data_IF_590112185733
#
_entry.id   IF_590112185733
#
_cell.length_a   1.000
_cell.length_b   1.000
_cell.length_c   1.000
_cell.angle_alpha   90.00
_cell.angle_beta   90.00
_cell.angle_gamma   90.00
#
_symmetry.space_group_name_H-M   'P 1'
#
loop_
_entity.id
_entity.type
_entity.pdbx_description
1 polymer ?
#
# COMPACT_ATOMS: atom_id res chain seq x y z
N UNK A 1 -7.57 -21.93 -13.65
CA UNK A 1 -7.33 -20.83 -14.71
C UNK A 1 -7.82 -19.57 -14.11
N UNK A 2 -8.57 -19.30 -13.50
CA UNK A 2 -9.60 -18.14 -12.77
C UNK A 2 -8.15 -17.12 -12.05
N UNK A 3 -7.30 -18.07 -11.08
CA UNK A 3 -6.91 -17.62 -10.08
C UNK A 3 -5.62 -16.60 -11.30
N UNK A 4 -5.22 -17.59 -12.10
CA UNK A 4 -4.19 -16.59 -12.98
C UNK A 4 -4.96 -15.31 -13.82
N UNK A 5 -5.86 -15.67 -14.50
CA UNK A 5 -6.14 -14.98 -15.10
C UNK A 5 -6.27 -13.60 -14.47
N UNK A 6 -6.67 -13.27 -13.16
CA UNK A 6 -6.99 -12.10 -12.10
C UNK A 6 -5.81 -11.70 -11.43
N UNK A 7 -4.60 -12.94 -11.50
CA UNK A 7 -3.15 -12.10 -10.93
C UNK A 7 -2.71 -11.21 -12.40
N UNK A 8 -3.03 -11.79 -13.38
CA UNK A 8 -2.10 -11.34 -14.92
C UNK A 8 -2.48 -9.96 -15.18
N UNK A 9 -4.19 -9.83 -14.74
CA UNK A 9 -5.11 -8.46 -14.96
C UNK A 9 -4.63 -7.64 -13.98
N UNK A 10 -4.61 -8.21 -13.00
CA UNK A 10 -4.18 -6.77 -11.75
C UNK A 10 -2.68 -6.64 -12.25
N UNK A 11 -1.69 -7.78 -12.44
CA UNK A 11 -0.20 -7.00 -12.56
C UNK A 11 -0.73 -5.96 -13.57
N UNK A 12 -1.26 -5.99 -14.78
CA UNK A 12 -1.09 -4.86 -15.72
C UNK A 12 -1.80 -3.84 -15.17
N UNK A 13 -2.81 -4.05 -14.22
CA UNK A 13 -3.33 -2.59 -13.49
C UNK A 13 -2.23 -1.97 -13.24
N UNK A 14 -1.66 -2.58 -12.11
CA UNK A 14 -0.32 -2.28 -11.19
C UNK A 14 0.68 -1.48 -11.82
N UNK A 15 0.81 -1.92 -13.70
CA UNK A 15 1.63 -1.00 -14.02
C UNK A 15 1.66 0.37 -14.63
N UNK A 16 0.29 0.48 -13.98
CA UNK A 16 0.09 2.37 -14.45
C UNK A 16 0.84 3.07 -12.81
N UNK A 17 1.94 3.60 -13.19
CA UNK A 17 2.96 3.81 -12.13
C UNK A 17 2.24 5.44 -11.93
N UNK A 18 1.24 5.83 -11.04
CA UNK A 18 0.69 7.16 -10.77
C UNK A 18 1.75 8.31 -10.91
N UNK A 19 2.73 7.91 -9.75
CA UNK A 19 3.54 8.87 -9.06
C UNK A 19 4.70 9.04 -10.08
N UNK A 20 5.07 8.11 -10.80
CA UNK A 20 5.85 8.41 -12.19
C UNK A 20 5.58 8.97 -13.32
N UNK A 21 4.19 8.99 -13.65
CA UNK A 21 3.70 9.49 -14.66
C UNK A 21 3.58 11.07 -14.40
N UNK A 22 2.56 11.43 -12.82
CA UNK A 22 2.53 12.50 -12.88
C UNK A 22 3.50 14.21 -12.36
N UNK A 23 4.63 12.92 -11.85
CA UNK A 23 5.72 13.74 -11.80
C UNK A 23 6.72 13.96 -13.01
N UNK A 24 6.57 12.93 -14.13
CA UNK A 24 7.31 13.60 -15.44
C UNK A 24 6.51 14.47 -16.42
N UNK A 25 5.04 14.41 -15.92
CA UNK A 25 4.41 15.21 -16.89
C UNK A 25 4.26 16.48 -16.24
N UNK A 26 5.14 17.26 -14.79
CA UNK A 26 5.33 18.29 -14.04
C UNK A 26 7.05 18.16 -14.39
N UNK A 27 7.86 18.04 -15.08
CA UNK A 27 9.18 17.60 -15.32
C UNK A 27 10.14 17.39 -14.38
N UNK A 28 9.52 16.52 -13.27
CA UNK A 28 10.47 15.92 -12.53
C UNK A 28 10.66 14.42 -12.45
N UNK A 29 11.66 14.03 -12.59
CA UNK A 29 11.80 12.33 -12.39
C UNK A 29 12.13 12.43 -10.72
N UNK A 30 10.99 11.81 -10.08
CA UNK A 30 10.91 12.18 -8.88
C UNK A 30 11.92 10.67 -8.38
N UNK A 31 12.67 9.80 -9.03
CA UNK A 31 13.20 8.60 -8.61
C UNK A 31 14.66 8.91 -8.77
N UNK A 32 15.15 10.58 -8.95
CA UNK A 32 16.23 11.22 -8.94
C UNK A 32 15.92 12.13 -7.37
N UNK A 33 14.86 12.45 -6.65
CA UNK A 33 14.16 13.50 -6.17
C UNK A 33 13.81 12.61 -4.57
N UNK A 34 14.22 13.37 -3.71
CA UNK A 34 13.52 12.81 -2.14
C UNK A 34 14.39 11.37 -1.97
N UNK A 35 13.21 10.21 -1.59
CA UNK A 35 13.90 8.91 -1.21
C UNK A 35 13.91 8.31 -2.45
N UNK A 36 13.79 8.75 -3.69
CA UNK A 36 13.97 8.01 -5.19
C UNK A 36 12.63 6.84 -5.30
N UNK A 37 11.91 6.98 -4.22
CA UNK A 37 10.60 6.09 -4.47
C UNK A 37 9.30 7.04 -5.11
N UNK A 38 9.32 5.99 -6.32
CA UNK A 38 7.92 6.67 -6.85
C UNK A 38 6.31 6.59 -6.28
N UNK A 39 6.43 6.37 -5.10
CA UNK A 39 4.87 6.54 -4.25
C UNK A 39 4.66 7.87 -3.93
N UNK A 40 3.82 7.85 -3.31
CA UNK A 40 2.72 8.69 -2.80
C UNK A 40 3.16 10.07 -2.27
N UNK A 41 4.16 9.44 -1.15
CA UNK A 41 4.98 9.75 0.39
C UNK A 41 5.89 10.64 -0.50
N UNK A 42 6.44 9.94 -1.47
CA UNK A 42 8.37 10.67 -1.56
C UNK A 42 7.73 11.67 -2.81
N UNK A 43 6.68 11.58 -3.41
CA UNK A 43 5.90 12.73 -4.26
C UNK A 43 5.05 14.01 -3.53
N UNK A 44 4.78 13.27 -2.16
CA UNK A 44 4.10 14.35 -0.66
C UNK A 44 5.26 15.32 -1.07
N UNK A 45 6.33 14.81 -0.46
CA UNK A 45 7.60 15.35 0.21
C UNK A 45 8.05 16.24 -1.11
N UNK A 46 8.63 16.28 -2.27
CA UNK A 46 9.62 16.58 -3.31
C UNK A 46 7.96 17.88 -3.81
N UNK A 47 6.91 17.66 -4.17
CA UNK A 47 5.75 18.61 -5.01
C UNK A 47 4.62 18.61 -4.50
N UNK A 48 4.79 18.23 -3.13
CA UNK A 48 3.39 18.82 -1.95
C UNK A 48 2.29 18.15 -2.21
N UNK A 49 1.36 18.62 -1.03
CA UNK A 49 0.00 17.86 -0.67
C UNK A 49 -0.52 17.24 -1.87
N UNK A 50 -1.20 18.41 -2.58
CA UNK A 50 -1.92 17.73 -4.16
C UNK A 50 -0.99 16.86 -4.65
N UNK A 51 -0.34 16.81 -5.09
CA UNK A 51 0.49 15.97 -6.06
C UNK A 51 0.18 14.41 -5.19
N UNK A 52 1.44 14.55 -4.11
CA UNK A 52 0.84 13.35 -3.08
C UNK A 52 -0.53 12.60 -3.34
N UNK A 53 -1.32 13.54 -2.96
CA UNK A 53 -2.97 13.23 -2.62
C UNK A 53 -3.41 12.68 -4.27
N UNK A 54 -3.08 13.66 -5.02
CA UNK A 54 -3.42 12.57 -6.74
C UNK A 54 -2.76 11.53 -6.94
N UNK A 55 -1.25 11.26 -6.13
CA UNK A 55 -0.73 9.80 -6.53
C UNK A 55 -1.19 8.43 -5.51
N UNK A 56 -1.72 9.18 -4.18
CA UNK A 56 -2.68 8.18 -3.64
C UNK A 56 -3.99 7.55 -3.74
N UNK A 57 -4.75 8.75 -4.73
CA UNK A 57 -5.58 8.38 -4.98
C UNK A 57 -5.82 7.42 -6.45
N UNK A 58 -4.72 8.26 -7.45
CA UNK A 58 -4.32 7.10 -8.42
C UNK A 58 -4.22 5.52 -8.47
N UNK A 59 -3.31 4.89 -6.93
CA UNK A 59 -2.34 3.92 -6.92
C UNK A 59 -3.86 3.25 -6.04
N UNK A 60 -4.00 3.85 -5.44
CA UNK A 60 -5.57 3.24 -4.41
C UNK A 60 -6.50 2.47 -5.82
N UNK A 61 -7.02 3.57 -6.32
CA UNK A 61 -7.75 3.29 -7.46
C UNK A 61 -7.90 2.18 -8.50
N UNK A 62 -6.25 2.44 -8.82
CA UNK A 62 -6.15 1.02 -9.63
C UNK A 62 -5.98 -0.39 -8.77
N UNK A 63 -6.48 -0.29 -7.73
CA UNK A 63 -6.21 -1.71 -7.11
C UNK A 63 -7.61 -2.20 -6.81
N UNK A 64 -8.54 -0.70 -5.95
CA UNK A 64 -9.87 -1.17 -5.91
C UNK A 64 -11.23 -1.18 -7.43
N UNK A 65 -11.08 -0.57 -8.28
CA UNK A 65 -11.50 -0.83 -9.60
C UNK A 65 -11.28 -2.26 -9.94
N UNK A 66 -10.15 -2.76 -10.27
CA UNK A 66 -10.23 -4.01 -11.08
C UNK A 66 -10.86 -5.49 -9.67
N UNK A 67 -10.46 -4.64 -8.20
CA UNK A 67 -11.20 -5.86 -7.57
C UNK A 67 -12.58 -5.85 -7.42
N UNK A 68 -12.99 -4.56 -7.15
CA UNK A 68 -14.53 -4.39 -7.98
C UNK A 68 -15.39 -5.07 -8.62
N UNK A 69 -14.54 -5.23 -10.06
CA UNK A 69 -15.12 -5.70 -11.22
C UNK A 69 -14.49 -7.42 -11.04
N UNK A 70 -14.13 -8.02 -10.61
CA UNK A 70 -13.72 -9.44 -10.22
C UNK A 70 -14.72 -9.53 -9.13
N UNK A 71 -15.30 -8.64 -8.33
CA UNK A 71 -15.88 -9.47 -7.33
C UNK A 71 -17.66 -9.38 -8.33
N UNK A 72 -17.68 -8.13 -9.46
CA UNK A 72 -18.87 -8.08 -9.87
C UNK A 72 -19.23 -9.17 -10.57
N UNK A 73 -18.24 -9.98 -11.33
CA UNK A 73 -18.16 -11.10 -12.77
C UNK A 73 -18.19 -12.09 -11.50
N UNK A 74 -17.38 -12.52 -10.53
CA UNK A 74 -17.45 -13.36 -9.84
C UNK A 74 -18.91 -13.75 -8.86
N UNK A 75 -19.43 -12.86 -8.98
CA UNK A 75 -20.81 -13.24 -7.75
C UNK A 75 -21.71 -14.07 -7.61
N UNK A 76 -21.62 -14.74 -8.92
CA UNK A 76 -22.47 -16.79 -8.69
C UNK A 76 -21.44 -17.64 -8.01
N UNK A 77 -19.71 -17.33 -7.16
CA UNK A 77 -19.07 -18.18 -6.95
C UNK A 77 -18.52 -17.58 -5.56
N UNK A 78 -19.59 -17.66 -4.59
CA UNK A 78 -19.15 -16.90 -2.98
C UNK A 78 -17.86 -17.73 -2.59
N UNK A 79 -18.09 -18.81 -2.90
CA UNK A 79 -17.15 -19.28 -2.41
C UNK A 79 -15.50 -19.31 -2.96
N UNK A 80 -15.71 -18.33 -3.98
CA UNK A 80 -14.05 -17.96 -4.49
C UNK A 80 -13.95 -16.72 -4.84
N UNK A 81 -15.18 -16.05 -4.94
CA UNK A 81 -14.87 -14.57 -5.09
C UNK A 81 -13.18 -13.78 -4.19
N UNK A 82 -13.96 -13.79 -2.99
CA UNK A 82 -12.85 -13.31 -2.10
C UNK A 82 -11.42 -13.58 -2.29
N UNK A 83 -10.85 -14.99 -2.65
CA UNK A 83 -9.88 -15.11 -3.22
C UNK A 83 -8.96 -14.81 -4.68
N UNK A 84 -10.18 -14.49 -5.59
CA UNK A 84 -10.31 -14.21 -6.72
C UNK A 84 -9.83 -12.60 -6.83
N UNK A 85 -10.37 -11.52 -5.52
CA UNK A 85 -10.02 -10.43 -5.50
C UNK A 85 -8.84 -10.61 -4.75
N UNK A 86 -8.41 -10.92 -4.35
CA UNK A 86 -6.94 -10.99 -3.03
C UNK A 86 -6.04 -11.40 -4.75
N UNK A 87 -6.03 -12.60 -5.57
CA UNK A 87 -5.18 -12.92 -6.82
C UNK A 87 -4.95 -11.46 -7.63
N UNK A 88 -5.84 -11.17 -7.68
CA UNK A 88 -6.08 -9.25 -8.24
C UNK A 88 -5.14 -8.50 -7.98
N UNK A 89 -5.84 -7.92 -6.60
CA UNK A 89 -4.58 -7.45 -5.81
C UNK A 89 -3.18 -7.21 -5.22
N UNK A 90 -3.35 -8.82 -5.48
CA UNK A 90 -1.82 -9.60 -5.36
C UNK A 90 -0.99 -8.65 -6.57
N UNK A 91 -1.60 -9.20 -7.98
CA UNK A 91 -0.85 -9.05 -9.23
C UNK A 91 -0.89 -7.37 -9.30
N UNK A 92 -1.99 -6.38 -8.89
CA UNK A 92 -2.05 -4.88 -8.59
C UNK A 92 -0.58 -4.54 -7.93
N UNK A 93 -0.62 -5.26 -6.53
CA UNK A 93 0.75 -4.72 -5.83
C UNK A 93 1.97 -5.33 -6.26
N UNK A 94 2.09 -6.09 -7.35
CA UNK A 94 3.24 -6.82 -7.37
C UNK A 94 3.38 -6.10 -9.32
N UNK A 95 2.87 -5.46 -10.40
CA UNK A 95 2.95 -4.57 -10.53
C UNK A 95 2.77 -3.23 -10.30
N UNK A 96 3.05 -2.95 -9.45
CA UNK A 96 2.90 -1.48 -8.68
C UNK A 96 4.69 -1.39 -8.32
N UNK A 97 5.09 -2.52 -7.65
CA UNK A 97 6.16 -2.68 -6.94
C UNK A 97 7.75 -3.42 -7.82
N UNK A 98 6.97 -3.87 -8.50
CA UNK A 98 7.82 -4.03 -9.77
C UNK A 98 7.41 -4.11 -11.46
N UNK A 99 7.24 -3.21 -11.66
CA UNK A 99 6.73 -2.64 -13.16
C UNK A 99 8.16 -3.07 -14.37
N UNK A 100 7.70 -3.58 -15.00
CA UNK A 100 9.05 -4.12 -16.31
C UNK A 100 9.74 -3.17 -16.89
N UNK A 101 9.20 -2.10 -17.17
CA UNK A 101 9.36 -1.38 -17.89
C UNK A 101 9.98 -0.06 -17.06
N UNK A 102 9.72 -0.59 -15.96
CA UNK A 102 11.12 0.27 -14.71
C UNK A 102 11.94 0.17 -14.25
N UNK A 103 12.57 -1.77 -14.97
CA UNK A 103 14.03 -2.27 -14.84
C UNK A 103 13.43 -2.65 -13.44
N UNK A 104 11.75 -3.24 -12.93
CA UNK A 104 11.70 -3.92 -11.65
C UNK A 104 11.85 -3.03 -10.79
N UNK A 105 12.02 -1.83 -10.34
CA UNK A 105 12.19 -0.44 -9.40
C UNK A 105 10.67 -0.07 -9.44
N UNK A 106 9.45 0.06 -9.08
CA UNK A 106 8.69 0.81 -8.75
C UNK A 106 8.22 1.03 -7.07
N UNK A 107 7.27 1.35 -6.94
CA UNK A 107 6.28 1.79 -5.38
C UNK A 107 6.90 0.57 -4.46
N UNK A 108 6.43 0.66 -3.19
CA UNK A 108 6.35 0.02 -2.06
C UNK A 108 4.66 -0.42 -2.02
N UNK A 109 3.95 -0.08 -2.63
CA UNK A 109 2.70 -1.06 -2.87
C UNK A 109 1.77 -0.46 -2.13
N UNK A 110 1.49 0.53 -0.87
CA UNK A 110 0.79 0.71 -0.13
C UNK A 110 -0.49 1.52 0.01
N UNK A 111 -0.67 2.51 -1.08
CA UNK A 111 -1.63 2.88 -1.85
C UNK A 111 -2.33 2.21 -2.66
N UNK A 112 -2.06 1.24 -3.27
CA UNK A 112 -2.17 -0.12 -3.55
C UNK A 112 -3.24 -0.92 -2.54
N UNK A 113 -2.46 -1.12 -1.46
CA UNK A 113 -2.85 -2.00 -0.65
C UNK A 113 -4.03 -1.53 0.04
N UNK A 114 -4.22 0.10 0.23
CA UNK A 114 -5.58 0.56 0.71
C UNK A 114 -6.70 0.16 -0.04
N UNK A 115 -6.36 0.23 -1.48
CA UNK A 115 -7.54 -0.46 -1.88
C UNK A 115 -8.17 -1.73 -2.13
N UNK A 116 -7.26 -2.98 -2.06
CA UNK A 116 -7.02 -4.03 -1.55
C UNK A 116 -8.01 -4.41 -0.31
N UNK A 117 -7.71 -3.67 1.13
CA UNK A 117 -8.63 -3.38 2.46
C UNK A 117 -9.59 -2.93 2.00
N UNK A 118 -10.28 -1.90 1.42
CA UNK A 118 -11.25 -1.19 1.13
C UNK A 118 -11.99 -2.16 0.21
N UNK A 119 -11.56 -3.16 -0.49
CA UNK A 119 -12.75 -4.50 -1.40
C UNK A 119 -12.81 -5.62 -0.93
N UNK A 120 -11.82 -5.73 0.85
CA UNK A 120 -12.40 -6.63 0.92
C UNK A 120 -13.76 -6.65 1.71
N UNK A 121 -13.94 -6.63 3.29
CA UNK A 121 -14.52 -6.23 4.11
C UNK A 121 -14.45 -4.82 5.02
N UNK A 122 -15.54 -4.27 5.68
CA UNK A 122 -15.64 -3.14 6.28
C UNK A 122 -14.62 -3.16 7.49
N UNK A 123 -14.40 -4.16 8.10
CA UNK A 123 -13.65 -4.44 9.69
C UNK A 123 -12.16 -4.54 9.15
N UNK A 124 -11.55 -4.49 8.02
CA UNK A 124 -10.60 -4.21 7.37
C UNK A 124 -9.68 -2.78 7.31
N UNK A 125 -11.08 -1.93 6.77
CA UNK A 125 -10.73 -1.13 6.80
C UNK A 125 -10.51 0.12 8.11
N UNK A 126 -11.53 -0.28 9.52
CA UNK A 126 -11.54 0.12 10.57
C UNK A 126 -9.80 0.09 11.59
N UNK A 127 -9.63 -1.39 10.53
CA UNK A 127 -7.97 -1.59 11.48
C UNK A 127 -7.01 -1.14 10.75
N UNK A 128 -7.30 -1.00 9.69
CA UNK A 128 -6.31 -0.26 8.89
C UNK A 128 -5.76 1.14 8.39
N UNK A 129 -7.01 2.16 8.87
CA UNK A 129 -7.40 2.99 9.66
C UNK A 129 -6.66 3.55 10.73
N UNK A 130 -7.03 2.65 11.81
CA UNK A 130 -6.70 2.51 13.51
C UNK A 130 -5.35 2.61 12.99
N UNK A 131 -4.21 1.56 12.70
CA UNK A 131 -3.30 1.42 12.98
C UNK A 131 -2.36 2.38 11.90
N UNK A 132 -2.65 3.10 10.57
CA UNK A 132 -2.23 3.74 10.01
C UNK A 132 -1.90 5.37 10.46
N UNK A 133 -3.49 5.47 10.51
CA UNK A 133 -3.49 6.84 11.19
C UNK A 133 -2.58 6.78 12.96
N UNK A 134 -3.30 6.15 13.60
CA UNK A 134 -2.72 5.91 14.79
C UNK A 134 -1.28 6.37 15.11
N UNK A 135 -0.40 5.68 14.10
CA UNK A 135 1.06 5.28 14.15
C UNK A 135 1.58 6.76 13.52
N UNK A 136 0.89 7.04 12.18
CA UNK A 136 1.20 8.20 11.71
C UNK A 136 1.26 9.71 12.57
N UNK A 137 -0.37 9.80 13.04
CA UNK A 137 -0.37 11.11 13.90
C UNK A 137 -0.01 11.43 15.18
N UNK A 138 1.15 10.12 15.39
CA UNK A 138 1.59 9.95 17.69
C UNK A 138 3.35 10.56 16.83
N UNK A 139 3.96 9.64 15.52
CA UNK A 139 4.97 9.99 15.43
C UNK A 139 5.70 10.32 13.95
N UNK A 140 4.68 10.80 12.81
CA UNK A 140 5.21 10.97 11.63
C UNK A 140 5.74 10.54 10.87
N UNK A 141 6.16 9.36 11.11
CA UNK A 141 6.48 7.91 10.41
C UNK A 141 5.42 7.21 9.46
N UNK A 142 5.21 7.96 8.32
CA UNK A 142 4.14 6.63 7.14
C UNK A 142 5.14 5.68 6.51
N UNK A 143 5.98 5.27 6.94
CA UNK A 143 6.91 3.65 7.18
C UNK A 143 6.35 2.86 8.37
N UNK A 144 6.18 3.75 9.85
CA UNK A 144 5.69 2.50 10.79
C UNK A 144 4.22 2.16 10.66
N UNK A 145 3.55 3.38 10.36
CA UNK A 145 2.06 2.85 9.81
C UNK A 145 1.71 2.21 9.02
N UNK A 146 2.35 2.22 7.54
CA UNK A 146 2.57 1.44 6.99
C UNK A 146 2.80 -0.41 7.07
N UNK A 147 3.67 -0.89 7.90
CA UNK A 147 4.27 -1.85 8.58
C UNK A 147 3.77 -2.50 9.07
N UNK A 148 2.65 -1.75 10.64
CA UNK A 148 1.69 -2.01 11.37
C UNK A 148 0.32 -2.45 10.22
N UNK A 149 -0.19 -1.82 9.61
CA UNK A 149 -1.27 -2.23 8.70
C UNK A 149 -0.61 -3.44 7.92
N UNK A 150 0.30 -3.63 7.45
CA UNK A 150 0.85 -5.01 6.67
C UNK A 150 0.44 -6.30 7.88
N UNK A 151 1.23 -5.82 9.12
CA UNK A 151 1.17 -7.00 10.01
C UNK A 151 -0.57 -7.03 10.86
N UNK A 152 -1.14 -6.11 10.59
CA UNK A 152 -2.34 -6.02 10.94
C UNK A 152 -3.42 -6.75 10.08
N UNK A 153 -3.44 -6.74 8.50
CA UNK A 153 -3.85 -6.77 7.84
C UNK A 153 -3.95 -8.95 7.72
N UNK A 154 -2.49 -8.86 7.85
CA UNK A 154 -2.54 -10.61 8.20
C UNK A 154 -2.84 -11.22 9.10
N UNK A 155 -2.40 -10.78 9.98
CA UNK A 155 -3.94 -11.16 11.22
C UNK A 155 -5.07 -11.59 11.06
N UNK A 156 -5.31 -10.40 10.74
CA UNK A 156 -6.91 -10.27 10.72
C UNK A 156 -7.44 -10.93 9.32
N UNK A 157 -6.59 -11.44 8.37
CA UNK A 157 -6.87 -12.12 7.33
C UNK A 157 -7.06 -13.30 7.75
N UNK A 158 -6.21 -14.05 8.86
CA UNK A 158 -6.45 -15.48 9.09
C UNK A 158 -7.21 -15.74 10.58
N UNK A 159 -7.72 -14.30 11.04
CA UNK A 159 -8.49 -14.61 12.26
C UNK A 159 -10.31 -13.86 11.59
N UNK A 160 -10.70 -13.66 10.81
CA UNK A 160 -11.30 -13.24 10.17
C UNK A 160 -12.10 -14.42 9.03
N UNK A 161 -10.92 -15.09 8.40
CA UNK A 161 -10.76 -16.72 8.21
C UNK A 161 -11.55 -17.86 8.73
N UNK A 162 -10.82 -17.70 10.03
CA UNK A 162 -11.09 -18.79 11.01
C UNK A 162 -12.30 -18.38 11.29
N UNK A 163 -13.02 -17.15 11.70
CA UNK A 163 -14.27 -16.97 12.08
C UNK A 163 -15.46 -17.04 11.13
N UNK A 164 -14.86 -17.58 9.66
CA UNK A 164 -16.31 -17.74 8.53
C UNK A 164 -16.31 -16.52 8.16
N UNK A 165 -15.83 -15.34 8.68
CA UNK A 165 -16.67 -13.96 7.71
C UNK A 165 -16.49 -13.74 6.51
N UNK A 166 -16.09 -14.60 5.82
CA UNK A 166 -15.48 -15.14 4.41
C UNK A 166 -16.63 -16.21 3.67
N UNK A 167 -18.02 -16.33 4.27
CA UNK A 167 -18.82 -17.00 3.98
C UNK A 167 -18.25 -18.83 4.12
N UNK A 168 -19.13 -19.24 3.04
CA UNK A 168 -18.88 -20.82 2.93
C UNK A 168 -17.41 -21.22 2.25
N UNK A 169 -15.96 -20.34 2.61
CA UNK A 169 -15.27 -20.77 1.93
C UNK A 169 -14.40 -22.39 2.71
N UNK A 170 -13.73 -23.13 1.22
CA UNK A 170 -13.30 -24.22 1.40
C UNK A 170 -11.84 -23.87 2.50
N UNK A 171 -11.25 -24.73 3.59
CA UNK A 171 -10.03 -24.81 4.45
C UNK A 171 -9.04 -24.31 3.64
N UNK A 172 -9.07 -25.08 2.44
CA UNK A 172 -7.85 -25.09 1.44
C UNK A 172 -7.65 -23.46 0.94
N UNK A 173 -8.96 -22.96 0.51
CA UNK A 173 -8.69 -21.36 -0.43
C UNK A 173 -8.49 -20.53 0.83
N UNK A 174 -9.03 -20.61 1.80
CA UNK A 174 -8.54 -19.71 2.87
C UNK A 174 -6.83 -19.70 3.05
N UNK A 175 -5.99 -21.34 3.35
CA UNK A 175 -4.57 -21.09 3.09
C UNK A 175 -4.65 -20.67 2.32
N UNK A 176 -4.75 -20.80 1.04
CA UNK A 176 -3.98 -19.73 -0.20
C UNK A 176 -4.21 -18.58 0.18
N UNK A 177 -5.45 -18.02 0.49
CA UNK A 177 -5.14 -16.26 0.69
C UNK A 177 -4.50 -15.74 2.30
N UNK A 178 -4.05 -16.92 2.88
CA UNK A 178 -3.33 -16.64 4.16
C UNK A 178 -1.72 -16.78 3.90
N UNK A 179 -1.46 -17.52 2.62
CA UNK A 179 0.01 -17.77 2.17
C UNK A 179 0.25 -16.52 1.41
N UNK A 180 -1.08 -15.99 0.33
CA UNK A 180 -0.87 -14.52 -0.50
C UNK A 180 -0.58 -13.56 0.52
N UNK A 181 -1.28 -13.09 1.47
CA UNK A 181 -1.28 -12.24 2.45
C UNK A 181 0.32 -12.15 3.21
N UNK A 182 0.67 -13.64 3.47
CA UNK A 182 1.98 -13.44 4.38
C UNK A 182 2.97 -13.33 3.21
N UNK A 183 2.70 -13.71 1.99
CA UNK A 183 3.60 -12.85 0.59
C UNK A 183 4.18 -11.80 0.45
N UNK A 184 2.65 -10.95 0.86
CA UNK A 184 2.55 -9.97 0.43
C UNK A 184 3.36 -9.09 1.58
N UNK A 185 3.10 -8.86 2.43
CA UNK A 185 3.31 -9.09 3.84
C UNK A 185 4.99 -9.07 4.09
N UNK A 186 5.94 -10.27 3.52
CA UNK A 186 7.00 -10.33 3.86
C UNK A 186 7.71 -9.36 2.54
N UNK A 187 6.73 -9.07 1.46
CA UNK A 187 7.49 -8.28 0.33
C UNK A 187 7.39 -6.72 0.83
N UNK A 188 6.02 -6.63 1.60
CA UNK A 188 6.06 -4.73 2.30
C UNK A 188 7.32 -4.77 3.31
N UNK A 189 7.73 -5.43 4.24
CA UNK A 189 8.80 -6.01 4.97
C UNK A 189 10.25 -5.58 4.12
N UNK A 190 10.58 -6.14 3.30
CA UNK A 190 11.35 -6.16 2.20
C UNK A 190 11.46 -4.52 1.53
N UNK A 191 10.50 -4.24 0.88
CA UNK A 191 10.32 -3.05 0.13
C UNK A 191 10.59 -1.80 1.05
N UNK A 192 10.37 -1.76 2.85
CA UNK A 192 10.73 -0.88 4.00
C UNK A 192 12.01 -1.55 4.22
N UNK A 193 13.07 -2.59 4.38
CA UNK A 193 14.43 -2.74 4.78
C UNK A 193 14.86 -1.53 5.02
N UNK A 194 14.83 -0.48 4.27
CA UNK A 194 15.81 0.55 4.39
C UNK A 194 15.28 1.61 5.68
N UNK A 195 13.75 1.50 5.64
CA UNK A 195 12.60 2.44 7.12
C UNK A 195 13.13 1.92 8.05
N UNK A 196 13.33 0.35 7.86
CA UNK A 196 13.27 -0.14 9.34
C UNK A 196 14.41 0.45 9.77
N UNK A 197 15.23 -0.18 9.26
CA UNK A 197 16.86 0.42 9.46
C UNK A 197 16.99 1.63 10.57
N UNK A 198 16.52 2.39 9.44
CA UNK A 198 15.89 3.84 9.89
C UNK A 198 14.83 4.36 11.05
N UNK A 199 13.83 3.04 11.23
CA UNK A 199 13.04 3.38 12.28
C UNK A 199 13.96 2.88 13.68
N UNK A 200 14.77 2.08 13.48
CA UNK A 200 15.67 1.02 14.61
C UNK A 200 16.43 2.20 15.16
N UNK A 201 17.55 3.29 14.14
CA UNK A 201 18.41 4.15 14.54
C UNK A 201 17.68 5.36 14.85
N UNK A 202 16.28 5.70 14.99
CA UNK A 202 15.60 7.14 15.02
C UNK A 202 15.87 7.85 14.05
N UNK A 203 16.41 8.16 13.14
CA UNK A 203 16.84 8.76 12.04
C UNK A 203 15.79 8.44 10.73
N UNK A 204 14.34 7.92 10.56
CA UNK A 204 13.34 8.02 9.81
C UNK A 204 13.08 9.12 9.52
N UNK A 205 12.30 9.55 8.24
CA UNK A 205 12.37 10.53 7.77
C UNK A 205 10.88 10.77 7.85
N UNK A 206 10.08 11.56 9.06
CA UNK A 206 8.97 12.36 8.98
C UNK A 206 8.52 12.72 8.01
N UNK A 207 7.07 12.92 7.93
CA UNK A 207 6.42 13.69 6.85
C UNK A 207 5.38 14.05 7.70
N UNK A 208 5.29 15.41 7.19
CA UNK A 208 3.89 16.82 7.89
C UNK A 208 2.74 16.54 6.76
N UNK A 209 1.38 16.61 6.99
CA UNK A 209 0.58 17.09 6.11
C UNK A 209 0.40 18.66 5.73
N UNK A 210 0.89 19.45 7.02
CA UNK A 210 0.53 20.90 6.94
C UNK A 210 2.25 21.49 7.14
N UNK A 211 2.93 22.49 6.39
CA UNK A 211 4.02 23.06 6.17
C UNK A 211 4.40 24.02 7.56
N UNK A 212 2.95 24.85 8.17
CA UNK A 212 3.64 25.55 9.45
C UNK A 212 4.16 24.45 10.41
N UNK A 213 3.66 22.99 11.10
CA UNK A 213 4.50 22.51 11.95
C UNK A 213 5.82 22.13 11.53
N UNK A 214 6.39 22.02 10.40
CA UNK A 214 7.55 21.47 10.16
C UNK A 214 8.42 22.62 9.88
N UNK A 215 8.10 23.66 9.95
CA UNK A 215 9.05 25.15 10.26
C UNK A 215 9.16 25.39 11.89
N UNK A 216 7.92 25.33 12.58
CA UNK A 216 7.80 25.04 13.75
C UNK A 216 9.12 24.30 15.00
N UNK A 217 8.84 22.69 13.98
CA UNK A 217 10.29 21.51 14.87
C UNK A 217 11.45 21.77 14.40
N UNK A 218 11.80 22.55 12.90
CA UNK A 218 12.94 22.76 12.62
C UNK A 218 13.43 24.45 13.41
N UNK A 219 13.04 25.20 14.04
CA UNK A 219 13.40 25.92 14.83
C UNK A 219 13.43 25.78 16.41
N UNK A 220 12.82 25.07 16.64
CA UNK A 220 13.20 24.06 18.16
C UNK A 220 14.50 23.23 17.89
N UNK A 221 14.88 22.32 16.79
CA UNK A 221 16.02 21.94 16.99
C UNK A 221 17.18 22.76 16.40
N UNK A 222 17.00 24.16 16.05
CA UNK A 222 18.08 24.91 16.19
C UNK A 222 17.94 25.69 16.96
N UNK A 223 17.35 26.15 18.19
CA UNK A 223 17.37 26.78 19.37
C UNK A 223 17.42 26.46 20.66
N UNK A 224 18.50 24.63 20.46
CA UNK A 224 18.67 24.22 21.26
C UNK A 224 20.05 24.10 21.34
N UNK A 225 20.73 25.14 20.36
CA UNK A 225 22.40 24.84 20.59
C UNK A 225 22.81 26.22 20.54
N UNK A 226 22.30 26.89 21.25
CA UNK A 226 23.07 28.19 21.74
C UNK A 226 22.69 28.56 23.71
#
# INVERSE_FOLDING_TARGET
MERILCLAVGYLFGLFQTGYIYSKLHHVDIRKEGSGNAGSTNVLRVMGVKAGATVFLGDFFKTLIPCILVRHFFQNQPEMVNLLVLYTAFGVILGHNYPFYMGFKGGKGIAATAGLILSFHPYFIVMGVVLFFGAFLTTHYVSLGSLLVYAGFMIQMVVCGQMGLFGAMPQSQLYEMYAITAFLTVMAYWKHRQNIVRLIHGNERKTYLFKKKAAEEQTEISGEDK
#
